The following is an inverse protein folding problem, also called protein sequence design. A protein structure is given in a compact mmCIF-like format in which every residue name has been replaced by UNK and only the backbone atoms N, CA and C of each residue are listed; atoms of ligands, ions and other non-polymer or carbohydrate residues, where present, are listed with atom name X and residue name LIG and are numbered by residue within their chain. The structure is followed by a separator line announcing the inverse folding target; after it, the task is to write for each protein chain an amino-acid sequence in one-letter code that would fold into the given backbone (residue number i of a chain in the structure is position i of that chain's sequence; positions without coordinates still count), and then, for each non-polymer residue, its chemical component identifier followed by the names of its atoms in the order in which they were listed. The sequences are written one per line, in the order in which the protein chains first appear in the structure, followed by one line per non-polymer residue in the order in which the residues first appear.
data_IF_089651843475
#
_entry.id   IF_089651843475
#
_cell.length_a   1.000
_cell.length_b   1.000
_cell.length_c   1.000
_cell.angle_alpha   90.00
_cell.angle_beta   90.00
_cell.angle_gamma   90.00
#
_symmetry.space_group_name_H-M   'P 1'
#
loop_
_entity.id
_entity.type
_entity.pdbx_description
1 polymer ?
#
# COMPACT_ATOMS: atom_id res chain seq x y z
N UNK A 1 21.97 25.72 3.11
CA UNK A 1 21.17 24.85 2.52
C UNK A 1 21.41 23.40 3.66
N UNK A 2 20.78 23.52 4.99
CA UNK A 2 21.27 23.11 5.65
C UNK A 2 20.78 21.67 5.40
N UNK A 3 21.80 20.35 5.90
CA UNK A 3 21.55 18.98 5.95
C UNK A 3 20.66 18.70 6.90
N UNK A 4 19.49 18.37 7.17
CA UNK A 4 18.78 17.91 7.75
C UNK A 4 19.13 16.49 8.07
N UNK A 5 19.61 16.65 9.26
CA UNK A 5 20.69 15.20 9.94
C UNK A 5 19.31 14.35 9.71
N UNK A 6 19.23 13.45 8.55
CA UNK A 6 18.15 12.67 8.36
C UNK A 6 17.83 11.73 9.29
N UNK A 7 16.95 11.73 10.43
CA UNK A 7 16.73 10.73 11.13
C UNK A 7 15.91 9.61 10.94
N UNK A 8 16.92 8.65 11.24
CA UNK A 8 16.09 7.04 10.49
C UNK A 8 14.79 6.46 10.97
N UNK A 9 13.88 6.52 9.78
CA UNK A 9 13.07 5.77 9.87
C UNK A 9 13.02 4.34 9.65
N UNK A 10 11.87 3.99 10.93
CA UNK A 10 11.04 2.73 10.56
C UNK A 10 10.01 2.79 9.31
N UNK A 11 10.13 2.37 8.18
CA UNK A 11 8.89 2.27 6.99
C UNK A 11 8.35 0.78 6.53
N UNK A 12 7.18 0.64 6.89
CA UNK A 12 6.45 -0.44 6.54
C UNK A 12 5.92 0.01 5.03
N UNK A 13 6.32 -0.64 4.28
CA UNK A 13 5.99 -0.69 2.36
C UNK A 13 4.44 -1.75 2.42
N UNK A 14 3.17 -1.46 2.31
CA UNK A 14 2.36 -2.13 2.09
C UNK A 14 1.50 -2.43 0.75
N UNK A 15 2.12 -3.02 -0.16
CA UNK A 15 1.70 -3.45 -1.36
C UNK A 15 1.73 -4.61 -2.12
N UNK A 16 1.64 -4.54 -3.70
CA UNK A 16 2.55 -6.07 -4.41
C UNK A 16 4.15 -5.72 -4.88
N UNK A 17 4.37 -6.78 -3.41
CA UNK A 17 6.06 -6.53 -3.92
C UNK A 17 6.38 -8.30 -4.22
N UNK A 18 7.63 -8.62 -4.47
CA UNK A 18 7.73 -10.18 -4.58
C UNK A 18 7.11 -10.67 -4.13
N UNK A 19 6.60 -12.24 -4.43
CA UNK A 19 6.61 -12.63 -6.12
C UNK A 19 5.82 -12.17 -7.08
N UNK A 20 5.21 -10.89 -6.53
CA UNK A 20 4.40 -10.31 -7.63
C UNK A 20 4.71 -9.45 -8.44
N UNK A 21 4.46 -9.60 -9.79
CA UNK A 21 5.32 -8.91 -10.95
C UNK A 21 4.28 -7.30 -11.87
N UNK A 22 4.52 -6.79 -12.43
CA UNK A 22 4.32 -5.57 -12.92
C UNK A 22 4.64 -4.33 -12.34
N UNK A 23 4.01 -3.21 -13.15
CA UNK A 23 4.84 -1.90 -12.52
C UNK A 23 4.44 -1.04 -11.23
N UNK A 24 3.50 -1.62 -10.56
CA UNK A 24 3.34 -1.44 -9.26
C UNK A 24 4.09 -2.13 -8.23
N UNK A 25 4.33 -3.39 -8.59
CA UNK A 25 5.34 -4.46 -7.85
C UNK A 25 6.42 -3.85 -7.78
N UNK A 26 7.08 -3.39 -9.18
CA UNK A 26 8.77 -2.82 -9.33
C UNK A 26 8.71 -1.23 -8.79
N UNK A 27 7.63 -0.98 -9.03
CA UNK A 27 7.56 1.04 -8.46
C UNK A 27 8.09 0.87 -6.92
N UNK A 28 7.09 -0.14 -6.22
CA UNK A 28 7.70 -0.30 -4.92
C UNK A 28 8.69 -0.77 -4.47
N UNK A 29 9.26 -1.75 -4.86
CA UNK A 29 10.51 -2.69 -4.37
C UNK A 29 11.59 -1.24 -5.13
N UNK A 30 11.86 -0.74 -5.94
CA UNK A 30 12.45 0.47 -6.25
C UNK A 30 12.22 1.71 -5.27
N UNK A 31 11.13 2.17 -4.77
CA UNK A 31 11.15 2.56 -3.60
C UNK A 31 11.67 2.37 -2.24
N UNK A 32 11.37 0.87 -2.11
CA UNK A 32 12.05 0.05 -0.98
C UNK A 32 13.88 0.20 -1.12
N UNK A 33 14.34 0.59 -2.29
CA UNK A 33 15.83 0.29 -2.67
C UNK A 33 16.28 2.29 -1.98
N UNK A 34 15.63 2.38 -2.79
CA UNK A 34 15.60 4.45 -2.18
C UNK A 34 15.75 4.54 -0.81
N UNK A 35 14.88 3.83 -0.25
CA UNK A 35 14.74 4.15 1.20
C UNK A 35 15.65 3.80 2.37
N UNK A 36 16.26 2.33 1.24
CA UNK A 36 17.28 1.86 2.01
C UNK A 36 18.79 2.43 1.96
N UNK A 37 18.84 3.10 0.88
CA UNK A 37 19.99 4.00 0.78
C UNK A 37 20.39 5.19 0.97
N UNK A 38 19.16 5.89 1.53
CA UNK A 38 19.53 6.99 2.39
C UNK A 38 19.29 6.37 4.16
N UNK A 39 19.23 4.98 4.59
CA UNK A 39 19.53 4.32 6.07
C UNK A 39 18.27 4.31 6.48
N UNK A 40 17.28 4.21 5.65
CA UNK A 40 16.03 4.58 6.91
C UNK A 40 16.14 2.68 6.64
N UNK A 41 15.43 1.91 7.56
CA UNK A 41 14.90 0.41 7.49
C UNK A 41 13.48 0.10 6.94
N UNK A 42 13.59 -0.46 6.45
CA UNK A 42 12.19 -1.02 5.59
C UNK A 42 11.42 -1.94 5.83
N UNK A 43 10.60 -2.61 6.15
CA UNK A 43 9.98 -3.67 6.70
C UNK A 43 8.10 -4.11 5.07
N UNK A 44 8.49 -4.63 4.69
CA UNK A 44 7.68 -4.58 3.50
C UNK A 44 6.78 -5.92 3.96
N UNK A 45 5.66 -5.48 3.56
CA UNK A 45 4.44 -6.41 3.26
C UNK A 45 3.24 -6.57 2.20
N UNK A 46 3.15 -7.85 1.58
CA UNK A 46 2.36 -7.96 0.63
C UNK A 46 1.30 -8.78 0.89
N UNK A 47 0.79 -9.23 -0.69
CA UNK A 47 -0.41 -10.03 -0.69
C UNK A 47 -0.18 -11.55 -0.13
N UNK A 48 -1.11 -12.56 0.28
CA UNK A 48 -1.01 -13.56 0.19
C UNK A 48 -2.08 -13.80 -1.16
N UNK A 49 -3.32 -13.02 -1.37
CA UNK A 49 -4.09 -13.04 -2.19
C UNK A 49 -4.70 -11.57 -2.60
N UNK A 50 -4.12 -11.17 -3.51
CA UNK A 50 -4.14 -9.76 -4.34
C UNK A 50 -5.40 -9.84 -5.09
N UNK A 51 -6.18 -10.78 -5.74
CA UNK A 51 -7.43 -10.52 -6.25
C UNK A 51 -7.67 -11.86 -6.63
N UNK A 52 -9.35 -11.99 -6.49
CA UNK A 52 -9.83 -13.40 -6.90
C UNK A 52 -9.39 -13.54 -8.12
N UNK A 53 -9.32 -14.92 -8.41
CA UNK A 53 -8.87 -15.18 -10.14
C UNK A 53 -9.91 -14.90 -10.76
N UNK A 54 -11.23 -15.38 -10.54
CA UNK A 54 -12.26 -14.59 -11.67
C UNK A 54 -12.08 -13.34 -11.95
N UNK A 55 -11.49 -12.22 -11.56
CA UNK A 55 -11.21 -11.26 -12.05
C UNK A 55 -10.04 -10.43 -12.35
N UNK A 56 -8.85 -11.87 -12.46
CA UNK A 56 -7.23 -11.43 -13.05
C UNK A 56 -7.42 -12.61 -14.51
N UNK A 57 -7.82 -11.67 -15.77
CA UNK A 57 -8.05 -12.58 -17.11
C UNK A 57 -6.50 -12.80 -17.50
N UNK A 58 -5.27 -12.31 -16.81
CA UNK A 58 -4.18 -12.61 -17.22
C UNK A 58 -3.30 -14.39 -16.81
N UNK A 59 -2.30 -14.74 -17.09
CA UNK A 59 -1.99 -15.89 -17.02
C UNK A 59 -1.07 -16.24 -15.67
N UNK A 60 -1.35 -15.38 -15.04
CA UNK A 60 -0.37 -15.37 -13.50
C UNK A 60 0.06 -14.04 -12.83
N UNK A 61 -0.16 -13.71 -12.00
CA UNK A 61 0.50 -12.46 -11.17
C UNK A 61 1.71 -12.65 -10.84
N UNK A 62 2.71 -13.85 -10.35
CA UNK A 62 3.80 -13.64 -9.63
C UNK A 62 4.97 -13.99 -11.29
N UNK A 63 5.90 -13.59 -10.82
CA UNK A 63 7.27 -14.33 -11.40
C UNK A 63 7.16 -15.80 -11.12
N UNK A 64 7.69 -16.14 -12.40
CA UNK A 64 7.66 -17.53 -12.82
C UNK A 64 9.18 -17.91 -12.41
N UNK A 65 8.64 -19.17 -11.64
CA UNK A 65 9.67 -19.99 -10.63
C UNK A 65 10.54 -18.89 -9.98
N UNK A 66 9.53 -18.51 -9.24
CA UNK A 66 10.11 -17.26 -7.83
C UNK A 66 10.09 -17.75 -6.76
N UNK A 67 12.16 -18.23 -6.36
CA UNK A 67 12.55 -18.68 -5.14
C UNK A 67 12.02 -17.96 -3.90
N UNK A 68 11.53 -18.11 -2.60
CA UNK A 68 11.44 -17.47 -1.89
C UNK A 68 12.39 -17.39 -1.03
N UNK A 69 13.27 -16.20 -0.43
CA UNK A 69 14.23 -15.84 0.21
C UNK A 69 13.83 -15.14 1.76
N UNK A 70 14.74 -15.46 2.22
CA UNK A 70 14.56 -14.37 3.73
C UNK A 70 14.32 -13.10 3.79
N UNK A 71 14.69 -12.70 2.47
CA UNK A 71 14.47 -10.81 2.05
C UNK A 71 13.40 -10.47 1.86
N UNK A 72 12.80 -11.99 1.57
CA UNK A 72 10.82 -11.37 0.37
C UNK A 72 10.12 -11.04 1.57
N UNK A 73 9.19 -9.57 0.74
CA UNK A 73 8.17 -9.80 1.66
C UNK A 73 7.53 -10.00 2.44
N UNK A 74 6.83 -9.74 3.67
CA UNK A 74 5.93 -10.66 4.41
C UNK A 74 4.42 -10.81 3.80
N UNK A 75 4.34 -12.34 3.45
CA UNK A 75 2.73 -12.46 3.00
C UNK A 75 1.98 -12.40 3.56
N UNK A 76 0.92 -11.47 3.79
CA UNK A 76 0.06 -11.57 5.18
C UNK A 76 -1.52 -11.13 4.41
N UNK A 77 -1.93 -10.71 3.88
CA UNK A 77 -2.64 -9.70 3.03
C UNK A 77 -3.47 -10.26 2.20
N UNK A 78 -4.64 -10.92 2.79
CA UNK A 78 -5.62 -11.25 1.64
C UNK A 78 -7.01 -10.57 1.59
N UNK A 79 -6.99 -9.93 0.20
CA UNK A 79 -8.44 -8.78 0.25
C UNK A 79 -9.52 -9.36 0.06
N UNK A 80 -9.68 -10.53 0.23
CA UNK A 80 -10.89 -10.90 0.49
C UNK A 80 -11.81 -11.61 1.97
N UNK A 81 -10.14 -11.74 3.08
CA UNK A 81 -10.51 -12.28 4.31
C UNK A 81 -10.24 -11.45 5.23
N UNK A 82 -11.51 -10.65 5.92
CA UNK A 82 -11.38 -9.29 6.89
C UNK A 82 -10.62 -10.19 8.06
N UNK A 83 -10.19 -11.47 8.92
CA UNK A 83 -9.33 -12.20 9.33
C UNK A 83 -8.28 -11.75 9.39
N UNK A 84 -7.66 -11.33 7.90
CA UNK A 84 -6.04 -10.94 7.88
C UNK A 84 -5.80 -9.94 7.65
N UNK A 85 -7.02 -8.84 7.21
CA UNK A 85 -6.67 -7.80 7.61
C UNK A 85 -6.61 -6.79 8.96
N UNK A 86 -7.38 -7.62 9.80
CA UNK A 86 -6.82 -7.31 11.15
C UNK A 86 -5.58 -7.74 11.67
N UNK A 87 -5.17 -9.23 11.43
CA UNK A 87 -3.98 -9.48 11.84
C UNK A 87 -2.57 -8.87 10.98
N UNK A 88 -2.58 -8.31 9.78
CA UNK A 88 -2.02 -7.44 9.23
C UNK A 88 -2.02 -6.54 10.00
N UNK A 89 -2.96 -5.69 10.22
CA UNK A 89 -3.04 -4.82 10.90
C UNK A 89 -2.09 -4.84 12.51
N UNK A 90 -2.51 -5.40 13.39
CA UNK A 90 -1.82 -5.98 14.50
C UNK A 90 -0.18 -6.49 14.01
N UNK A 91 0.06 -7.14 13.24
CA UNK A 91 1.56 -7.11 12.79
C UNK A 91 2.08 -5.98 12.66
N UNK A 92 1.71 -4.94 11.91
CA UNK A 92 2.47 -3.90 11.16
C UNK A 92 2.36 -2.84 12.62
N UNK A 93 1.85 -2.94 13.72
CA UNK A 93 1.53 -2.08 15.03
C UNK A 93 2.61 -2.90 16.00
N UNK A 94 2.71 -4.35 15.78
CA UNK A 94 4.26 -4.66 16.47
C UNK A 94 5.29 -4.15 16.14
N UNK A 95 5.53 -4.00 14.79
CA UNK A 95 6.78 -3.46 14.02
C UNK A 95 7.38 -2.42 14.60
N UNK A 96 6.01 -1.63 15.49
CA UNK A 96 6.28 0.02 16.05
C UNK A 96 7.29 0.49 14.53
N UNK A 97 6.25 1.02 13.59
CA UNK A 97 6.79 1.49 12.44
C UNK A 97 6.03 3.04 12.74
N UNK A 98 7.65 4.16 12.43
CA UNK A 98 7.66 5.50 12.27
C UNK A 98 6.23 6.16 11.01
N UNK A 99 6.37 4.90 10.12
CA UNK A 99 5.07 5.29 8.69
C UNK A 99 4.85 4.42 8.50
N UNK A 100 3.98 4.10 8.05
CA UNK A 100 3.08 2.57 7.03
C UNK A 100 2.59 3.46 6.17
N UNK A 101 3.30 3.09 4.80
CA UNK A 101 3.18 3.49 3.61
C UNK A 101 2.32 2.43 2.85
N UNK A 102 1.21 2.92 1.98
CA UNK A 102 0.26 1.89 1.19
C UNK A 102 0.27 2.59 -0.15
N UNK A 103 0.49 1.95 -1.02
CA UNK A 103 0.57 1.76 -2.78
C UNK A 103 -0.90 1.35 -2.85
N UNK A 104 -1.81 2.50 -3.39
CA UNK A 104 -2.95 2.74 -3.59
C UNK A 104 -3.42 2.97 -5.34
N UNK A 105 -4.26 1.91 -5.97
CA UNK A 105 -4.20 2.24 -7.25
C UNK A 105 -5.93 1.93 -8.30
N UNK A 106 -6.42 1.30 -6.95
CA UNK A 106 -7.83 0.50 -7.24
C UNK A 106 -9.03 0.74 -6.27
N UNK A 107 -10.34 0.63 -5.78
CA UNK A 107 -11.45 0.64 -4.70
C UNK A 107 -11.86 -0.36 -3.96
N UNK A 108 -11.22 -1.26 -4.93
CA UNK A 108 -11.15 -2.72 -4.64
C UNK A 108 -10.35 -3.42 -3.11
N UNK A 109 -9.42 -2.42 -3.35
CA UNK A 109 -8.12 -2.63 -1.65
C UNK A 109 -9.21 -1.58 -0.78
N UNK A 110 -9.94 -0.88 -0.85
CA UNK A 110 -9.94 0.46 0.07
C UNK A 110 -10.89 -0.12 1.21
N UNK A 111 -11.62 -0.90 1.15
CA UNK A 111 -11.83 -1.92 2.47
C UNK A 111 -10.94 -2.44 3.37
N UNK A 112 -10.04 -3.18 2.82
CA UNK A 112 -8.82 -3.75 3.72
C UNK A 112 -8.24 -2.48 4.09
N UNK A 113 -7.62 -1.96 3.16
CA UNK A 113 -6.46 -0.76 3.61
C UNK A 113 -7.24 0.24 4.40
N UNK A 114 -8.40 0.66 3.86
CA UNK A 114 -8.75 2.08 5.21
C UNK A 114 -9.17 0.90 6.53
N UNK A 115 -9.38 -0.37 6.98
CA UNK A 115 -9.58 -0.60 7.89
C UNK A 115 -8.25 -0.95 9.23
N UNK A 116 -7.31 -1.71 7.99
CA UNK A 116 -5.55 -1.33 8.52
C UNK A 116 -5.24 0.10 8.64
N UNK A 117 -5.52 1.09 8.00
CA UNK A 117 -4.89 2.50 8.36
C UNK A 117 -6.00 2.94 9.57
N UNK A 118 -7.26 2.54 9.56
CA UNK A 118 -7.90 3.55 11.06
C UNK A 118 -7.46 2.49 12.36
N UNK A 119 -7.19 1.39 11.94
CA UNK A 119 -6.43 0.83 13.12
C UNK A 119 -5.10 1.00 13.62
N UNK A 120 -4.22 1.40 12.99
CA UNK A 120 -2.55 1.57 13.11
C UNK A 120 -2.74 3.20 13.38
N UNK A 121 -3.44 4.20 12.98
CA UNK A 121 -3.70 5.34 13.44
C UNK A 121 -4.18 6.00 15.01
N UNK A 122 -4.98 4.84 15.01
CA UNK A 122 -5.34 4.48 16.53
C UNK A 122 -4.59 4.24 17.62
N UNK A 123 -3.31 3.81 16.91
CA UNK A 123 -2.12 3.21 17.97
C UNK A 123 -1.22 4.42 17.54
N UNK A 124 -1.29 5.37 16.81
CA UNK A 124 -0.01 6.70 16.82
C UNK A 124 0.42 6.54 15.52
N UNK A 125 0.25 5.00 14.78
CA UNK A 125 1.07 4.72 13.72
C UNK A 125 0.99 5.60 12.36
N UNK A 126 1.50 6.88 12.14
CA UNK A 126 1.31 7.50 10.57
C UNK A 126 1.10 7.06 9.33
N UNK A 127 0.31 6.64 8.68
CA UNK A 127 -0.70 6.39 7.62
C UNK A 127 -0.30 7.16 6.40
N UNK A 128 0.40 6.85 5.37
CA UNK A 128 0.89 7.32 4.49
C UNK A 128 0.16 6.60 3.25
N UNK A 129 -0.40 7.21 1.61
CA UNK A 129 -0.96 6.62 1.11
C UNK A 129 0.00 6.99 -0.41
N UNK A 130 0.21 6.38 -1.26
CA UNK A 130 1.13 6.19 -3.00
C UNK A 130 -0.03 6.23 -3.43
N UNK A 131 -0.65 7.36 -4.47
CA UNK A 131 -2.31 6.75 -5.01
C UNK A 131 -1.54 7.40 -6.73
N UNK A 132 -2.16 6.47 -7.44
CA UNK A 132 -2.01 6.16 -8.54
C UNK A 132 -3.23 6.58 -9.46
N UNK A 133 -4.45 5.96 -9.04
CA UNK A 133 -5.34 6.38 -9.75
C UNK A 133 -6.42 6.66 -8.06
N UNK A 134 -7.07 7.95 -8.19
CA UNK A 134 -8.20 8.13 -6.62
C UNK A 134 -9.35 7.49 -7.79
N UNK A 135 -9.67 8.14 -8.40
CA UNK A 135 -10.74 7.66 -9.18
C UNK A 135 -10.80 6.93 -10.46
N UNK A 136 -11.36 5.64 -10.41
CA UNK A 136 -11.40 4.73 -11.67
C UNK A 136 -12.30 5.64 -13.14
N UNK A 137 -11.39 5.28 -14.28
CA UNK A 137 -12.10 5.40 -15.72
C UNK A 137 -13.25 5.00 -15.99
N UNK A 138 -13.58 4.09 -15.59
CA UNK A 138 -15.45 3.36 -15.48
C UNK A 138 -15.68 3.29 -14.29
N UNK A 139 -16.53 4.35 -13.64
CA UNK A 139 -16.60 4.61 -12.26
C UNK A 139 -17.92 3.69 -12.39
N UNK A 140 -18.10 2.73 -11.37
CA UNK A 140 -18.98 2.11 -10.89
C UNK A 140 -20.03 2.54 -9.54
N UNK A 141 -21.07 1.95 -9.29
CA UNK A 141 -21.43 2.55 -7.85
C UNK A 141 -20.75 1.82 -6.98
N UNK A 142 -20.10 3.04 -5.57
CA UNK A 142 -19.77 2.86 -4.82
C UNK A 142 -18.30 3.04 -4.97
N UNK A 143 -17.63 3.13 -5.83
CA UNK A 143 -15.88 3.39 -6.26
C UNK A 143 -15.14 4.40 -5.43
N UNK A 144 -16.38 5.41 -5.82
CA UNK A 144 -16.11 7.20 -5.28
C UNK A 144 -16.48 6.87 -3.55
N UNK A 145 -16.86 5.84 -2.91
CA UNK A 145 -17.17 6.08 -1.61
C UNK A 145 -16.15 5.30 -1.00
N UNK A 146 -15.95 3.76 -1.19
CA UNK A 146 -14.62 3.66 -1.43
C UNK A 146 -13.69 3.85 -1.20
N UNK A 147 -13.19 4.50 -2.80
CA UNK A 147 -11.95 4.94 -2.21
C UNK A 147 -12.09 6.56 -1.42
N UNK A 148 -12.82 6.96 -1.28
CA UNK A 148 -12.72 7.96 0.21
C UNK A 148 -12.31 7.38 1.38
N UNK A 149 -13.17 5.97 1.80
CA UNK A 149 -12.98 5.63 2.81
C UNK A 149 -11.89 5.31 3.32
N UNK A 150 -11.22 4.75 2.48
CA UNK A 150 -9.53 4.62 2.41
C UNK A 150 -8.81 5.80 2.58
N UNK A 151 -8.86 6.72 1.45
CA UNK A 151 -7.98 7.95 1.52
C UNK A 151 -8.07 8.77 2.68
N UNK A 152 -9.29 8.64 3.29
CA UNK A 152 -10.02 9.49 4.71
C UNK A 152 -8.79 9.09 5.65
N UNK A 153 -8.23 7.83 5.56
CA UNK A 153 -7.83 7.30 6.64
C UNK A 153 -6.31 7.30 6.76
N UNK A 154 -5.81 8.10 5.96
CA UNK A 154 -4.55 8.55 5.68
C UNK A 154 -4.22 10.01 6.52
N UNK A 155 -3.05 10.19 6.46
CA UNK A 155 -2.72 11.16 7.10
C UNK A 155 -1.87 12.22 5.99
N UNK A 156 -1.13 11.57 5.23
CA UNK A 156 -1.35 12.06 3.84
C UNK A 156 -0.95 11.17 2.70
N UNK A 157 -1.11 12.08 1.34
CA UNK A 157 -1.61 11.40 -0.07
C UNK A 157 -0.15 11.81 -0.32
N UNK A 158 0.51 11.20 -1.24
CA UNK A 158 1.45 11.17 -2.62
C UNK A 158 0.61 10.84 -4.02
N UNK A 159 1.00 11.73 -4.71
CA UNK A 159 0.15 11.46 -5.83
C UNK A 159 0.88 11.80 -6.86
N UNK A 160 0.84 10.53 -8.41
CA UNK A 160 1.63 10.54 -9.38
C UNK A 160 1.66 11.13 -10.56
N UNK A 161 0.41 12.50 -10.23
CA UNK A 161 0.53 12.66 -11.54
C UNK A 161 -0.61 14.33 -10.78
N UNK A 162 -0.98 15.40 -11.90
CA UNK A 162 -1.66 16.50 -11.46
C UNK A 162 -2.83 16.13 -11.95
N UNK A 163 -3.30 14.78 -12.67
CA UNK A 163 -4.70 14.06 -13.28
C UNK A 163 -4.63 13.52 -11.47
N UNK A 164 -3.99 13.08 -11.29
CA UNK A 164 -4.47 12.22 -9.59
C UNK A 164 -4.73 13.28 -9.09
N UNK A 165 -3.92 14.48 -8.43
CA UNK A 165 -4.17 15.48 -7.57
C UNK A 165 -5.70 16.05 -7.93
N UNK A 166 -6.01 16.00 -9.43
CA UNK A 166 -7.32 16.88 -9.56
C UNK A 166 -8.50 16.10 -9.12
N UNK A 167 -8.56 14.56 -9.74
CA UNK A 167 -9.05 13.69 -8.22
C UNK A 167 -9.76 13.83 -7.16
N UNK A 168 -8.36 14.20 -6.07
CA UNK A 168 -8.49 14.22 -4.95
C UNK A 168 -9.11 15.41 -4.92
N UNK A 169 -9.16 16.70 -5.63
CA UNK A 169 -9.59 17.61 -5.58
C UNK A 169 -11.52 17.68 -5.68
N UNK A 170 -11.79 17.13 -6.83
CA UNK A 170 -13.06 16.76 -6.89
C UNK A 170 -13.38 15.98 -5.62
N UNK A 171 -12.82 15.08 -5.44
CA UNK A 171 -12.96 14.15 -3.83
C UNK A 171 -12.89 15.11 -2.16
N UNK A 172 -13.18 16.39 -2.86
CA UNK A 172 -12.75 17.13 -1.53
C UNK A 172 -11.77 16.65 -0.24
N UNK A 173 -10.88 16.38 -1.05
CA UNK A 173 -9.03 15.79 0.10
C UNK A 173 -8.19 17.02 -0.19
#
# INVERSE_FOLDING_TARGET
MEERDDEKLRISLVGPMHPYRGGIAHFLEKMEEGLLERGHETVPVTFTRQYPELLFPGKTQYVEDAETTADDPERLLDTLNPWTWYRTARHLATLDPDVVVFKYWMSFFAPAFGLIARYLRRRGVRVVTVVDNALPHERRLGDVWLGTFFLRACDGLIVMSDEVEGDLHELGM
#
